data_IF_190986845462
#
_entry.id   IF_190986845462
#
_cell.length_a   1.000
_cell.length_b   1.000
_cell.length_c   1.000
_cell.angle_alpha   90.00
_cell.angle_beta   90.00
_cell.angle_gamma   90.00
#
_symmetry.space_group_name_H-M   'P 1'
#
loop_
_entity.id
_entity.type
_entity.pdbx_description
1 polymer ?
#
# COMPACT_ATOMS: atom_id res chain seq x y z
N UNK A 1 -28.26 1.76 5.60
CA UNK A 1 -27.07 0.35 5.69
C UNK A 1 -26.24 0.42 4.20
N UNK A 2 -26.83 0.69 3.21
CA UNK A 2 -25.44 1.07 1.89
C UNK A 2 -24.43 1.73 2.06
N UNK A 3 -23.96 2.92 3.12
CA UNK A 3 -22.98 3.54 3.76
C UNK A 3 -21.70 2.51 4.23
N UNK A 4 -22.81 1.63 5.71
CA UNK A 4 -21.71 0.61 5.89
C UNK A 4 -21.36 -0.76 5.25
N UNK A 5 -21.79 -0.84 3.98
CA UNK A 5 -21.43 -1.88 3.62
C UNK A 5 -20.15 -1.37 2.25
N UNK A 6 -20.53 0.28 2.03
CA UNK A 6 -19.00 0.44 1.31
C UNK A 6 -17.94 0.49 2.27
N UNK A 7 -18.02 1.08 2.82
CA UNK A 7 -17.49 1.40 4.02
C UNK A 7 -16.45 0.20 4.38
N UNK A 8 -17.07 -0.92 4.64
CA UNK A 8 -16.18 -2.04 5.25
C UNK A 8 -15.50 -2.61 3.92
N UNK A 9 -15.72 -2.64 2.98
CA UNK A 9 -14.86 -2.96 1.59
C UNK A 9 -13.90 -2.35 1.84
N UNK A 10 -13.61 -0.81 2.19
CA UNK A 10 -12.47 0.17 1.99
C UNK A 10 -11.41 -0.22 3.20
N UNK A 11 -12.20 -0.17 4.56
CA UNK A 11 -11.40 -1.09 5.58
C UNK A 11 -10.83 -2.25 5.71
N UNK A 12 -11.50 -3.29 4.91
CA UNK A 12 -10.66 -4.41 4.20
C UNK A 12 -9.65 -4.25 3.33
N UNK A 13 -9.69 -3.78 2.29
CA UNK A 13 -8.85 -3.74 1.29
C UNK A 13 -7.75 -2.49 2.01
N UNK A 14 -8.27 -2.03 2.18
CA UNK A 14 -7.06 -1.16 3.38
C UNK A 14 -5.91 -2.25 3.80
N UNK A 15 -6.58 -2.61 4.97
CA UNK A 15 -6.15 -3.41 6.07
C UNK A 15 -4.97 -4.58 5.22
N UNK A 16 -6.09 -5.27 3.85
CA UNK A 16 -5.33 -6.39 3.53
C UNK A 16 -4.45 -5.68 2.64
N UNK A 17 -4.15 -4.37 1.89
CA UNK A 17 -3.06 -4.15 1.37
C UNK A 17 -2.16 -3.80 2.40
N UNK A 18 -2.19 -3.54 3.63
CA UNK A 18 -1.15 -2.66 4.76
C UNK A 18 -0.75 -4.42 5.13
N UNK A 19 -1.48 -5.22 5.23
CA UNK A 19 -0.93 -6.60 5.32
C UNK A 19 0.30 -7.44 4.95
N UNK A 20 -0.07 -6.99 3.40
CA UNK A 20 0.37 -7.67 2.19
C UNK A 20 1.92 -6.68 2.01
N UNK A 21 1.99 -5.53 2.31
CA UNK A 21 2.83 -4.78 2.35
C UNK A 21 3.78 -4.86 3.55
N UNK A 22 4.02 -4.75 4.46
CA UNK A 22 4.07 -5.81 5.67
C UNK A 22 4.96 -6.95 5.30
N UNK A 23 4.17 -8.05 4.74
CA UNK A 23 4.75 -9.22 4.48
C UNK A 23 6.07 -9.27 3.39
N UNK A 24 5.79 -8.73 2.04
CA UNK A 24 6.28 -8.52 0.93
C UNK A 24 7.62 -7.67 1.65
N UNK A 25 7.67 -6.55 2.12
CA UNK A 25 9.02 -6.02 2.84
C UNK A 25 9.77 -7.03 3.68
N UNK A 26 9.03 -7.49 4.87
CA UNK A 26 9.12 -8.29 5.56
C UNK A 26 10.58 -9.61 4.37
N UNK A 27 9.63 -10.46 3.44
CA UNK A 27 10.53 -11.15 3.01
C UNK A 27 11.50 -10.55 1.97
N UNK A 28 11.29 -9.34 1.19
CA UNK A 28 12.56 -8.82 0.56
C UNK A 28 14.43 -8.41 1.68
N UNK A 29 13.27 -8.12 2.61
CA UNK A 29 14.84 -7.61 3.66
C UNK A 29 15.32 -9.10 4.41
N UNK A 30 14.70 -10.13 4.44
CA UNK A 30 15.47 -11.38 4.24
C UNK A 30 15.74 -11.78 3.40
N UNK A 31 15.61 -11.61 1.75
CA UNK A 31 16.82 -11.71 0.73
C UNK A 31 17.75 -10.68 0.70
N UNK A 32 18.15 -9.31 0.88
CA UNK A 32 19.26 -9.06 1.13
C UNK A 32 19.37 -7.50 0.87
N UNK A 33 17.61 -7.14 0.69
CA UNK A 33 17.18 -5.86 0.11
C UNK A 33 17.18 -4.41 1.24
N UNK A 34 17.40 -5.51 2.06
CA UNK A 34 17.72 -4.40 3.49
C UNK A 34 18.67 -3.57 3.62
N UNK A 35 19.74 -3.61 3.12
CA UNK A 35 20.79 -2.70 2.52
C UNK A 35 20.12 -1.75 1.37
N UNK A 36 19.34 -1.51 0.54
CA UNK A 36 19.08 -0.62 0.07
C UNK A 36 18.37 0.53 0.91
N UNK A 37 18.11 0.25 2.07
CA UNK A 37 17.20 1.62 3.06
C UNK A 37 17.69 1.65 4.42
N UNK A 38 18.55 2.03 5.05
CA UNK A 38 18.99 2.01 6.15
C UNK A 38 17.96 2.12 7.41
N UNK A 39 16.67 3.09 6.80
CA UNK A 39 15.81 3.51 7.78
C UNK A 39 15.06 2.08 8.28
N UNK A 40 14.64 1.04 6.91
CA UNK A 40 14.52 -0.28 6.91
C UNK A 40 15.41 -1.09 7.72
N UNK A 41 16.26 -1.14 7.88
CA UNK A 41 17.25 -2.17 8.21
C UNK A 41 17.19 -1.54 9.52
N UNK A 42 16.88 -0.61 10.54
CA UNK A 42 17.10 -0.27 11.46
C UNK A 42 15.37 -0.68 12.45
N UNK A 43 14.61 -0.59 11.46
CA UNK A 43 13.25 -1.02 12.12
C UNK A 43 13.27 -2.92 12.13
N UNK A 44 13.97 -3.69 11.21
CA UNK A 44 14.04 -4.84 10.70
C UNK A 44 14.71 -5.49 12.09
N UNK A 45 15.63 -4.87 12.37
CA UNK A 45 16.36 -5.56 13.67
C UNK A 45 15.34 -5.72 15.11
N UNK A 46 14.14 -5.17 14.75
CA UNK A 46 13.47 -5.77 15.90
C UNK A 46 12.26 -5.85 15.33
N UNK A 47 11.95 -7.44 15.33
CA UNK A 47 10.46 -8.04 14.30
C UNK A 47 9.30 -6.90 15.03
N UNK A 48 8.94 -6.79 16.18
CA UNK A 48 7.96 -5.86 16.87
C UNK A 48 8.14 -4.48 16.86
N UNK A 49 9.09 -3.94 16.31
CA UNK A 49 9.01 -2.48 16.01
C UNK A 49 8.68 -2.53 14.82
N UNK A 50 9.20 -3.31 14.06
CA UNK A 50 8.70 -3.43 12.44
C UNK A 50 7.17 -3.81 12.20
N UNK A 51 6.51 -4.52 12.78
CA UNK A 51 5.65 -5.41 12.66
C UNK A 51 4.07 -3.87 13.49
N UNK A 52 4.69 -3.98 14.73
CA UNK A 52 4.21 -2.60 15.33
C UNK A 52 3.83 -1.45 14.66
N UNK A 53 4.88 -0.74 14.06
CA UNK A 53 4.81 0.30 13.57
C UNK A 53 3.55 0.12 11.82
N UNK A 54 3.91 -1.25 11.60
CA UNK A 54 2.48 -1.13 10.61
C UNK A 54 1.23 -1.43 10.95
N UNK A 55 1.47 -1.91 12.42
CA UNK A 55 -0.27 -1.78 12.74
C UNK A 55 -0.45 -0.64 12.65
N UNK A 56 0.02 0.34 13.29
CA UNK A 56 -0.04 1.66 13.96
C UNK A 56 -0.53 2.50 12.63
N UNK A 57 0.13 2.56 11.73
CA UNK A 57 -0.15 3.12 10.88
C UNK A 57 -1.16 2.42 9.78
N UNK A 58 -1.76 0.95 9.88
CA UNK A 58 -2.60 0.59 9.09
C UNK A 58 -4.03 1.43 10.31
N UNK A 59 -3.96 1.07 11.58
CA UNK A 59 -5.02 1.65 12.37
C UNK A 59 -5.23 3.02 12.27
N UNK A 60 -3.92 4.10 12.24
CA UNK A 60 -4.72 5.34 11.89
C UNK A 60 -5.21 5.41 10.39
N UNK A 61 -4.99 4.83 8.99
CA UNK A 61 -5.35 4.74 7.70
C UNK A 61 -7.12 4.00 7.66
N UNK A 62 -7.62 3.41 8.95
CA UNK A 62 -9.01 2.41 9.02
C UNK A 62 -9.29 3.74 9.72
N UNK A 63 -8.74 4.67 10.40
CA UNK A 63 -9.31 6.05 11.70
C UNK A 63 -9.88 6.94 10.36
N UNK A 64 -8.84 7.42 9.44
CA UNK A 64 -9.12 8.22 8.01
C UNK A 64 -10.04 7.62 7.36
N UNK A 65 -10.43 6.48 6.60
CA UNK A 65 -11.27 6.09 6.11
C UNK A 65 -12.90 5.95 6.83
N UNK A 66 -13.21 5.66 8.13
CA UNK A 66 -14.11 5.70 8.78
C UNK A 66 -14.70 7.27 8.96
N UNK A 67 -14.07 8.01 9.24
CA UNK A 67 -13.55 9.40 9.26
C UNK A 67 -14.23 10.66 7.98
N UNK A 68 -13.84 9.55 7.02
CA UNK A 68 -14.07 10.25 6.06
C UNK A 68 -15.38 9.97 5.07
N UNK A 69 -16.07 8.58 5.76
CA UNK A 69 -17.55 8.41 5.14
C UNK A 69 -18.78 9.30 5.57
N UNK A 70 -19.03 10.26 6.65
CA UNK A 70 -19.67 11.19 6.71
C UNK A 70 -19.41 12.26 6.10
N UNK A 71 -17.93 12.83 5.37
CA UNK A 71 -17.74 13.83 4.26
C UNK A 71 -18.36 13.38 2.96
N UNK A 72 -18.03 11.96 2.63
CA UNK A 72 -18.54 11.59 1.11
C UNK A 72 -19.53 12.08 0.49
N UNK A 73 -20.77 12.05 1.69
CA UNK A 73 -22.14 12.21 1.87
C UNK A 73 -22.49 13.99 1.56
N UNK A 74 -21.82 14.63 1.87
CA UNK A 74 -21.69 16.21 1.99
C UNK A 74 -20.55 17.00 0.60
N UNK A 75 -19.80 16.31 0.36
CA UNK A 75 -19.43 16.59 -0.51
C UNK A 75 -18.80 15.94 -1.62
N UNK A 76 -19.22 16.01 -3.42
CA UNK A 76 -18.83 15.15 -4.14
C UNK A 76 -17.69 14.42 -4.67
N UNK A 77 -16.98 15.45 -4.60
CA UNK A 77 -15.07 15.59 -4.77
C UNK A 77 -14.43 13.80 -3.21
N UNK A 78 -15.40 14.27 -2.46
CA UNK A 78 -14.65 13.22 -1.42
C UNK A 78 -15.08 11.82 -1.81
N UNK A 79 -16.73 11.53 -2.41
CA UNK A 79 -16.53 10.16 -3.22
C UNK A 79 -15.21 9.50 -3.62
N UNK A 80 -14.36 9.89 -4.37
CA UNK A 80 -13.12 9.51 -5.20
C UNK A 80 -11.80 9.21 -3.63
N UNK A 81 -12.01 10.04 -2.79
CA UNK A 81 -11.10 9.88 -2.03
C UNK A 81 -10.99 8.55 -1.24
N UNK A 82 -11.82 7.64 -1.14
CA UNK A 82 -11.33 6.52 -0.72
C UNK A 82 -10.75 5.68 -1.19
N UNK A 83 -11.40 5.53 -2.83
CA UNK A 83 -10.92 4.46 -3.70
C UNK A 83 -9.76 5.06 -4.25
N UNK A 84 -9.12 6.80 -4.17
CA UNK A 84 -7.51 7.03 -4.28
C UNK A 84 -6.82 6.50 -3.53
N UNK A 85 -7.39 6.57 -1.43
CA UNK A 85 -6.45 6.45 -0.93
C UNK A 85 -6.04 4.83 -0.82
N UNK A 86 -7.12 4.09 -0.87
CA UNK A 86 -6.61 2.44 -0.96
C UNK A 86 -5.80 2.46 -1.69
N UNK A 87 -6.42 2.97 -3.22
CA UNK A 87 -4.89 2.37 -4.21
C UNK A 87 -3.80 2.97 -4.17
N UNK A 88 -3.52 4.20 -3.70
CA UNK A 88 -2.52 4.24 -2.92
C UNK A 88 -1.37 3.50 -2.07
N UNK A 89 -2.25 2.92 -1.23
CA UNK A 89 -1.69 1.44 -0.09
C UNK A 89 -1.47 0.37 -1.36
N UNK A 90 -1.79 0.35 -2.40
CA UNK A 90 -1.72 -0.94 -2.77
C UNK A 90 -0.17 -0.63 -3.13
N UNK A 91 0.23 0.73 -3.97
CA UNK A 91 1.53 0.93 -4.28
C UNK A 91 2.80 0.33 -4.09
N UNK A 92 2.77 0.25 -2.53
CA UNK A 92 4.07 -0.07 -1.93
C UNK A 92 4.07 -2.27 -1.94
N UNK A 93 2.92 -2.20 -1.89
CA UNK A 93 2.44 -3.81 -2.19
C UNK A 93 2.94 -4.13 -3.83
N UNK A 94 2.76 -3.33 -4.60
CA UNK A 94 3.07 -4.00 -6.03
C UNK A 94 4.53 -3.59 -6.10
N UNK A 95 5.16 -2.70 -5.78
CA UNK A 95 6.71 -2.09 -5.81
C UNK A 95 7.12 -3.57 -5.13
N UNK A 96 6.82 -3.75 -4.20
CA UNK A 96 7.55 -5.16 -3.04
C UNK A 96 7.54 -6.36 -3.99
N UNK A 97 6.14 -6.48 -4.63
CA UNK A 97 6.25 -7.79 -4.91
C UNK A 97 6.79 -7.92 -6.67
N UNK A 98 6.96 -6.75 -7.29
CA UNK A 98 8.16 -6.96 -8.29
C UNK A 98 9.82 -7.07 -8.21
N UNK A 99 10.04 -6.46 -7.36
CA UNK A 99 11.07 -6.55 -6.49
C UNK A 99 11.76 -7.83 -5.75
N UNK A 100 10.59 -8.53 -5.61
CA UNK A 100 10.66 -9.88 -4.92
C UNK A 100 10.49 -10.92 -6.01
N UNK A 101 10.01 -10.55 -7.24
CA UNK A 101 9.88 -11.29 -8.60
C UNK A 101 11.26 -10.92 -9.09
N UNK A 102 12.42 -10.43 -9.01
CA UNK A 102 13.63 -10.54 -9.55
C UNK A 102 13.31 -8.91 -10.69
N UNK A 103 12.40 -8.41 -10.70
CA UNK A 103 12.13 -7.12 -11.56
C UNK A 103 12.86 -5.80 -11.33
N UNK A 104 13.81 -5.57 -11.74
CA UNK A 104 14.47 -3.96 -10.93
C UNK A 104 12.96 -3.08 -11.50
N UNK A 105 12.82 -1.85 -10.57
CA UNK A 105 12.02 -1.00 -10.58
C UNK A 105 12.13 -0.04 -12.07
N UNK A 106 13.66 0.14 -12.42
CA UNK A 106 14.02 0.76 -13.82
C UNK A 106 13.29 0.02 -14.69
N UNK A 107 13.35 -1.76 -14.45
CA UNK A 107 13.07 -2.21 -15.68
C UNK A 107 11.58 -2.28 -15.99
N UNK A 108 10.74 -2.14 -15.10
CA UNK A 108 9.51 -2.26 -14.69
C UNK A 108 8.63 -0.31 -15.24
N UNK A 109 9.50 0.45 -14.75
CA UNK A 109 9.27 1.82 -15.42
C UNK A 109 9.58 2.13 -17.15
N UNK A 110 10.74 1.23 -17.08
CA UNK A 110 11.00 1.46 -18.61
C UNK A 110 10.25 0.87 -19.23
N UNK A 111 9.65 -0.54 -18.93
CA UNK A 111 8.53 -1.76 -19.46
C UNK A 111 7.11 -1.06 -19.70
N UNK A 112 7.12 -0.25 -18.58
CA UNK A 112 5.81 0.64 -18.32
C UNK A 112 5.43 2.03 -19.15
N UNK A 113 6.44 2.40 -19.28
CA UNK A 113 6.70 3.48 -20.07
C UNK A 113 6.62 3.37 -21.69
N UNK A 114 7.29 2.43 -22.26
CA UNK A 114 7.86 2.00 -22.76
C UNK A 114 6.86 1.21 -23.73
N UNK A 115 6.13 0.56 -23.06
CA UNK A 115 3.94 -0.14 -23.68
C UNK A 115 3.48 1.31 -23.79
N UNK A 116 3.23 2.05 -22.94
CA UNK A 116 2.46 3.47 -23.14
C UNK A 116 2.87 4.12 -24.31
N UNK A 117 4.10 4.46 -24.74
CA UNK A 117 4.67 5.14 -25.79
C UNK A 117 4.51 4.41 -26.70
N UNK A 118 4.48 2.69 -27.18
CA UNK A 118 4.34 2.22 -27.94
C UNK A 118 3.03 2.17 -28.51
N UNK A 119 1.83 2.30 -27.48
CA UNK A 119 0.58 2.26 -27.73
C UNK A 119 0.00 1.12 -27.42
N UNK A 120 0.77 0.08 -27.14
CA UNK A 120 -0.11 -1.78 -26.31
C UNK A 120 0.08 -1.36 -25.31
N UNK A 121 -1.75 -1.13 -24.83
CA UNK A 121 -2.55 -1.32 -24.11
C UNK A 121 -3.22 -2.93 -23.96
#
# INVERSE_FOLDING_TARGET
MKARAGALKYVLLFTAFSFADALTTWLGTRRGFAEANPVLAERLSNPHLFFGSFAFFTLLGVVVIVLSLPLTGRIPAMGYFLDLFVALKALPVLNNVFVLAGISPLELTVMTTARWLLGFT
#
